data_IF_140672967539
#
_entry.id   IF_140672967539
#
_cell.length_a   1.000
_cell.length_b   1.000
_cell.length_c   1.000
_cell.angle_alpha   90.00
_cell.angle_beta   90.00
_cell.angle_gamma   90.00
#
_symmetry.space_group_name_H-M   'P 1'
#
loop_
_entity.id
_entity.type
_entity.pdbx_description
1 polymer ?
#
# COMPACT_ATOMS: atom_id res chain seq x y z
N UNK A 1 7.57 13.44 4.30
CA UNK A 1 6.65 12.70 4.74
C UNK A 1 5.62 13.06 3.61
N UNK A 2 5.30 11.98 2.50
CA UNK A 2 4.61 12.06 1.27
C UNK A 2 3.30 11.58 2.02
N UNK A 3 1.92 12.29 1.92
CA UNK A 3 0.29 12.11 1.92
C UNK A 3 0.27 11.05 0.68
N UNK A 4 -0.65 9.85 0.56
CA UNK A 4 -1.10 9.55 -0.25
C UNK A 4 -2.90 9.04 0.52
N UNK A 5 -3.73 9.33 -0.36
CA UNK A 5 -5.09 9.30 -0.49
C UNK A 5 -5.64 8.06 -0.79
N UNK A 6 -6.22 7.07 -0.46
CA UNK A 6 -6.69 5.79 -1.42
C UNK A 6 -8.03 5.54 -1.11
N UNK A 7 -8.58 6.01 -1.95
CA UNK A 7 -10.18 5.55 -2.01
C UNK A 7 -10.91 4.84 -2.42
N UNK A 8 -11.36 3.67 -1.88
CA UNK A 8 -12.29 2.35 -2.25
C UNK A 8 -13.43 2.52 -3.02
N UNK A 9 -13.66 2.82 -4.15
CA UNK A 9 -14.80 3.04 -4.69
C UNK A 9 -15.36 1.91 -5.39
N UNK A 10 -14.74 0.66 -5.10
CA UNK A 10 -15.11 -0.64 -5.73
C UNK A 10 -16.39 -1.34 -5.30
N UNK A 11 -16.36 -2.66 -5.51
CA UNK A 11 -17.73 -3.60 -4.64
C UNK A 11 -17.03 -4.21 -3.49
N UNK A 12 -15.93 -4.46 -3.47
CA UNK A 12 -15.09 -5.43 -2.69
C UNK A 12 -14.04 -4.89 -1.89
N UNK A 13 -13.39 -5.52 -0.56
CA UNK A 13 -12.34 -5.33 0.07
C UNK A 13 -11.59 -4.41 -0.75
N UNK A 14 -10.07 -3.84 -0.30
CA UNK A 14 -8.85 -3.48 -1.02
C UNK A 14 -7.75 -4.18 0.48
N UNK A 15 -6.69 -4.82 -0.02
CA UNK A 15 -5.35 -4.85 0.79
C UNK A 15 -4.44 -3.59 0.14
N UNK A 16 -4.51 -2.63 0.38
CA UNK A 16 -3.23 -1.64 0.73
C UNK A 16 -1.87 -2.07 0.91
N UNK A 17 -0.53 -2.16 0.32
CA UNK A 17 0.93 -2.54 1.27
C UNK A 17 1.39 -1.49 0.69
N UNK A 18 2.51 -1.19 1.55
CA UNK A 18 3.23 -0.09 1.62
C UNK A 18 4.69 -1.09 1.44
N UNK A 19 5.53 -0.90 1.02
CA UNK A 19 6.89 -1.90 0.43
C UNK A 19 7.69 -0.90 0.40
N UNK A 20 9.07 -2.28 0.76
CA UNK A 20 9.93 -0.85 0.27
C UNK A 20 11.16 -2.15 -0.14
N UNK A 21 12.10 -1.94 -1.12
CA UNK A 21 13.12 -3.00 -1.10
C UNK A 21 14.53 -1.85 -1.52
N UNK A 22 15.30 -2.55 -0.70
CA UNK A 22 16.64 -2.00 -0.99
C UNK A 22 17.43 -2.21 -1.83
N UNK A 23 18.38 -1.33 -2.45
CA UNK A 23 19.19 -1.16 -4.01
C UNK A 23 20.23 -2.51 -4.24
N UNK A 24 20.45 -3.24 -2.98
CA UNK A 24 21.72 -4.19 -3.01
C UNK A 24 21.69 -4.82 -2.32
N UNK A 25 20.20 -5.74 -1.86
CA UNK A 25 19.87 -6.47 -1.18
C UNK A 25 18.92 -7.59 -2.28
N UNK A 26 19.74 -8.28 -3.00
CA UNK A 26 19.25 -9.84 -4.10
C UNK A 26 18.19 -10.48 -2.86
N UNK A 27 16.65 -10.02 -2.35
CA UNK A 27 16.00 -10.67 -2.13
C UNK A 27 14.24 -9.65 -1.90
N UNK A 28 14.33 -9.06 -2.71
CA UNK A 28 12.89 -8.64 -3.24
C UNK A 28 12.37 -7.45 -2.21
N UNK A 29 11.08 -7.52 -2.77
CA UNK A 29 9.95 -6.24 -1.91
C UNK A 29 9.76 -6.58 -0.61
N UNK A 30 10.03 -5.93 0.54
CA UNK A 30 8.94 -6.25 2.04
C UNK A 30 8.28 -5.57 2.31
N UNK A 31 7.20 -5.68 2.60
CA UNK A 31 5.98 -4.75 2.93
C UNK A 31 6.22 -4.02 4.56
N UNK A 32 6.27 -2.90 4.74
CA UNK A 32 6.36 -2.39 6.00
C UNK A 32 4.81 -1.81 6.46
N UNK A 33 3.70 -1.40 5.78
CA UNK A 33 2.45 -1.14 6.21
C UNK A 33 1.62 -2.04 5.80
N UNK A 34 0.65 -2.64 6.04
CA UNK A 34 -0.48 -3.17 5.09
C UNK A 34 -1.58 -2.82 6.03
N UNK A 35 -2.66 -2.74 5.13
CA UNK A 35 -4.17 -1.94 5.54
C UNK A 35 -5.33 -2.74 4.46
N UNK A 36 -6.45 -2.97 4.88
CA UNK A 36 -7.57 -3.18 4.49
C UNK A 36 -8.61 -1.95 4.57
N UNK A 37 -8.74 -1.97 3.27
CA UNK A 37 -9.69 -0.58 3.14
C UNK A 37 -11.06 -1.52 2.33
N UNK A 38 -11.75 -0.90 3.69
CA UNK A 38 -13.64 -1.30 3.42
C UNK A 38 -14.17 -0.18 1.78
N UNK A 39 -14.94 -1.02 1.16
CA UNK A 39 -15.81 -0.51 0.28
C UNK A 39 -15.99 1.22 0.76
N UNK A 40 -16.17 2.02 0.09
CA UNK A 40 -16.36 3.69 0.17
C UNK A 40 -15.54 4.44 1.22
N UNK A 41 -14.54 3.56 1.89
CA UNK A 41 -13.67 4.14 2.86
C UNK A 41 -12.75 4.58 2.13
N UNK A 42 -11.81 5.66 3.13
CA UNK A 42 -11.08 6.34 2.86
C UNK A 42 -9.47 6.44 3.21
N UNK A 43 -8.52 5.24 2.87
CA UNK A 43 -7.28 5.20 3.59
C UNK A 43 -6.40 6.09 3.57
N UNK A 44 -5.85 7.06 4.35
CA UNK A 44 -4.50 7.71 4.32
C UNK A 44 -3.63 7.56 5.19
N UNK A 45 -2.62 7.43 3.62
CA UNK A 45 -1.30 6.63 3.73
C UNK A 45 -0.26 7.86 4.04
N UNK A 46 0.40 8.06 5.29
CA UNK A 46 1.57 8.82 5.57
C UNK A 46 3.12 8.01 4.94
N UNK A 47 3.54 8.38 4.05
CA UNK A 47 4.94 7.37 3.57
C UNK A 47 6.31 7.99 3.98
N UNK A 48 7.07 7.68 4.19
CA UNK A 48 8.19 8.36 4.43
C UNK A 48 9.06 8.90 3.23
N UNK A 49 9.45 9.84 2.85
CA UNK A 49 10.42 10.07 2.29
C UNK A 49 11.99 9.44 2.33
N UNK A 50 12.00 8.70 1.65
CA UNK A 50 13.56 8.43 1.55
C UNK A 50 14.26 8.22 0.18
N UNK A 51 15.80 8.69 0.17
CA UNK A 51 16.30 8.26 -0.78
C UNK A 51 17.75 6.96 -0.93
N UNK A 52 17.45 6.12 0.07
CA UNK A 52 18.24 4.73 0.65
C UNK A 52 17.85 3.30 -0.32
N UNK A 53 16.48 3.64 -0.44
CA UNK A 53 15.77 2.30 -0.40
C UNK A 53 14.53 2.61 -1.82
N UNK A 54 14.04 1.92 -2.43
CA UNK A 54 13.01 2.60 -3.63
C UNK A 54 11.42 1.77 -2.27
N UNK A 55 10.40 2.58 -2.86
CA UNK A 55 9.18 2.65 -2.31
C UNK A 55 8.05 1.98 -3.11
N UNK A 56 6.80 1.48 -3.00
CA UNK A 56 5.78 1.43 -3.74
C UNK A 56 4.94 1.34 -3.00
N UNK A 57 3.94 1.38 -3.73
CA UNK A 57 2.12 1.01 -2.90
C UNK A 57 1.65 0.08 -3.50
N UNK A 58 1.54 -1.32 -3.58
CA UNK A 58 0.51 -2.24 -4.39
C UNK A 58 -0.68 -2.27 -3.22
N UNK A 59 -1.84 -2.45 -4.54
CA UNK A 59 -3.29 -2.37 -4.03
C UNK A 59 -3.68 -3.99 -4.81
N UNK A 60 -4.21 -4.91 -3.88
CA UNK A 60 -4.56 -6.03 -4.32
C UNK A 60 -6.15 -5.59 -3.56
N UNK A 61 -7.15 -6.28 -4.97
CA UNK A 61 -8.32 -6.66 -4.92
C UNK A 61 -8.58 -7.82 -4.41
N UNK A 62 -9.05 -8.13 -3.27
CA UNK A 62 -9.79 -8.98 -2.51
C UNK A 62 -10.98 -9.31 -3.20
N UNK A 63 -11.67 -9.29 -3.49
CA UNK A 63 -12.85 -9.95 -4.34
C UNK A 63 -13.71 -8.87 -3.69
N UNK A 64 -14.86 -9.12 -4.16
CA UNK A 64 -16.82 -8.94 -3.52
C UNK A 64 -16.26 -9.75 -1.98
N UNK A 65 -16.35 -9.68 -1.38
CA UNK A 65 -16.91 -9.85 0.30
C UNK A 65 -18.53 -10.36 -0.18
N UNK A 66 -18.57 -12.07 0.13
CA UNK A 66 -19.70 -12.51 -0.43
C UNK A 66 -20.88 -11.98 0.80
#
# INVERSE_FOLDING_TARGET
GRSVDIENTGRGELTIQYQWGAPFMAGGWKVAKSHVVQRDETYHLQRPDNAFYHQRIVVINNGASR
#
